data_IF_337573828190
#
_entry.id   IF_337573828190
#
_cell.length_a   1.000
_cell.length_b   1.000
_cell.length_c   1.000
_cell.angle_alpha   90.00
_cell.angle_beta   90.00
_cell.angle_gamma   90.00
#
_symmetry.space_group_name_H-M   'P 1'
#
loop_
_entity.id
_entity.type
_entity.pdbx_description
1 polymer ?
#
# COMPACT_ATOMS: atom_id res chain seq x y z
N UNK A 1 -12.68 1.61 -16.64
CA UNK A 1 -10.89 1.42 -15.90
C UNK A 1 -10.18 2.25 -16.31
N UNK A 2 -10.53 3.68 -15.45
CA UNK A 2 -9.70 4.49 -15.29
C UNK A 2 -8.24 4.70 -14.23
N UNK A 3 -7.13 4.16 -15.18
CA UNK A 3 -5.92 4.58 -14.07
C UNK A 3 -4.69 3.51 -15.00
N UNK A 4 -5.60 2.39 -15.19
CA UNK A 4 -4.76 0.97 -15.60
C UNK A 4 -4.35 1.10 -17.09
N UNK A 5 -3.44 1.88 -17.49
CA UNK A 5 -2.36 2.18 -18.72
C UNK A 5 -1.50 1.10 -18.54
N UNK A 6 -1.19 0.39 -20.00
CA UNK A 6 -0.07 -0.66 -19.73
C UNK A 6 1.01 -0.03 -19.11
N UNK A 7 1.67 1.32 -19.15
CA UNK A 7 2.87 1.86 -18.87
C UNK A 7 2.43 2.01 -17.01
N UNK A 8 1.40 2.33 -16.46
CA UNK A 8 1.21 2.08 -15.00
C UNK A 8 1.20 0.66 -14.81
N UNK A 9 0.53 -0.72 -15.50
CA UNK A 9 0.85 -2.10 -14.81
C UNK A 9 2.50 -2.17 -15.24
N UNK A 10 3.11 -1.65 -15.89
CA UNK A 10 4.73 -2.03 -16.23
C UNK A 10 5.33 -1.25 -14.72
N UNK A 11 4.96 -0.16 -14.31
CA UNK A 11 5.67 0.78 -13.18
C UNK A 11 5.24 0.11 -12.01
N UNK A 12 3.75 -0.78 -11.81
CA UNK A 12 3.54 -1.34 -10.83
C UNK A 12 4.57 -2.70 -10.48
N UNK A 13 4.92 -3.28 -11.69
CA UNK A 13 5.83 -4.54 -11.41
C UNK A 13 7.19 -4.39 -11.59
N UNK A 14 7.31 -3.04 -11.28
CA UNK A 14 8.99 -2.60 -11.59
C UNK A 14 9.38 -2.47 -10.12
N UNK A 15 7.68 -1.59 -9.63
CA UNK A 15 7.72 -1.27 -8.26
C UNK A 15 7.69 -2.29 -7.03
N UNK A 16 6.74 -3.49 -7.44
CA UNK A 16 6.91 -4.80 -6.50
C UNK A 16 8.30 -5.16 -6.57
N UNK A 17 9.08 -5.52 -7.74
CA UNK A 17 10.57 -6.22 -7.63
C UNK A 17 11.48 -5.17 -6.90
N UNK A 18 11.28 -4.06 -7.14
CA UNK A 18 12.63 -3.12 -6.55
C UNK A 18 12.05 -3.18 -5.02
N UNK A 19 10.72 -3.12 -4.36
CA UNK A 19 10.67 -3.79 -3.20
C UNK A 19 10.77 -4.69 -2.33
N UNK A 20 10.55 -5.94 -3.26
CA UNK A 20 11.31 -7.35 -3.01
C UNK A 20 12.23 -7.66 -2.61
N UNK A 21 13.38 -6.95 -3.56
CA UNK A 21 14.26 -7.28 -3.87
C UNK A 21 14.82 -6.19 -2.77
N UNK A 22 14.78 -4.89 -2.25
CA UNK A 22 15.15 -4.24 -1.00
C UNK A 22 14.85 -4.88 0.14
N UNK A 23 13.95 -5.39 0.62
CA UNK A 23 13.36 -6.21 1.45
C UNK A 23 14.13 -7.35 1.52
N UNK A 24 14.68 -8.05 0.89
CA UNK A 24 15.87 -9.64 0.79
C UNK A 24 16.74 -9.16 0.66
N UNK A 25 17.25 -7.75 0.48
CA UNK A 25 18.50 -7.42 0.55
C UNK A 25 18.90 -6.67 2.28
N UNK A 26 18.01 -6.39 2.72
CA UNK A 26 17.82 -6.11 4.05
C UNK A 26 18.19 -7.08 4.74
N UNK A 27 17.23 -8.02 4.83
CA UNK A 27 17.66 -9.27 5.47
C UNK A 27 18.56 -9.86 5.26
N UNK A 28 19.28 -10.12 3.84
CA UNK A 28 20.67 -10.41 3.72
C UNK A 28 21.81 -9.98 4.42
N UNK A 29 21.56 -7.97 4.82
CA UNK A 29 23.07 -7.22 5.17
C UNK A 29 23.10 -8.16 6.49
N UNK A 30 21.22 -7.69 7.41
CA UNK A 30 21.23 -8.17 8.85
C UNK A 30 21.81 -9.84 9.47
N UNK A 31 21.54 -10.75 7.92
CA UNK A 31 22.05 -11.98 8.34
C UNK A 31 21.15 -12.87 9.25
N UNK A 32 21.84 -14.33 9.51
CA UNK A 32 20.74 -15.19 10.39
C UNK A 32 20.95 -14.62 11.85
N UNK A 33 22.02 -13.52 12.26
CA UNK A 33 21.83 -13.56 13.85
C UNK A 33 20.96 -12.40 13.91
N UNK A 34 20.37 -11.82 13.28
CA UNK A 34 19.87 -10.78 13.21
C UNK A 34 20.88 -9.17 14.08
N UNK A 35 20.11 -8.57 14.67
CA UNK A 35 20.39 -7.56 15.88
C UNK A 35 20.69 -7.70 17.43
N UNK A 36 21.75 -7.85 17.88
CA UNK A 36 21.92 -8.41 19.28
C UNK A 36 20.66 -7.43 20.10
N UNK A 37 19.66 -7.71 20.88
CA UNK A 37 19.01 -7.34 21.05
C UNK A 37 19.79 -7.94 22.84
N UNK A 38 20.11 -6.75 23.53
CA UNK A 38 20.34 -6.85 25.08
C UNK A 38 19.44 -6.23 26.10
N UNK A 39 19.10 -6.38 27.42
CA UNK A 39 19.04 -6.07 28.66
C UNK A 39 19.54 -4.37 28.55
N UNK A 40 20.03 -3.71 28.28
CA UNK A 40 20.58 -2.06 28.25
C UNK A 40 19.72 -2.00 26.40
N UNK A 41 18.71 -0.95 26.73
CA UNK A 41 18.29 -0.60 25.42
C UNK A 41 19.30 0.90 24.52
N UNK A 42 20.26 1.61 25.70
CA UNK A 42 21.33 2.48 25.01
C UNK A 42 21.66 1.13 24.02
N UNK A 43 22.39 0.06 24.70
CA UNK A 43 23.28 -0.74 23.26
C UNK A 43 22.58 -1.16 22.34
N UNK A 44 21.65 -1.45 22.22
CA UNK A 44 20.32 -2.07 21.37
C UNK A 44 20.19 -1.03 20.17
N UNK A 45 19.99 0.19 20.83
CA UNK A 45 19.73 1.61 19.94
C UNK A 45 21.18 1.39 19.31
N UNK A 46 22.29 1.55 19.93
CA UNK A 46 24.17 1.35 19.05
C UNK A 46 23.97 0.44 18.17
N UNK A 47 23.07 -0.85 18.52
CA UNK A 47 23.69 -2.28 17.55
C UNK A 47 22.51 -1.99 16.04
N UNK A 48 21.39 -1.19 16.71
CA UNK A 48 20.49 -0.90 15.51
C UNK A 48 21.15 0.05 14.35
N UNK A 49 21.63 0.99 15.06
CA UNK A 49 22.92 2.09 14.05
C UNK A 49 23.73 1.16 13.38
N UNK A 50 24.62 0.40 13.81
CA UNK A 50 25.20 -0.08 13.16
C UNK A 50 25.33 -1.19 12.37
N UNK A 51 23.34 -1.60 12.39
CA UNK A 51 23.19 -2.84 11.27
C UNK A 51 22.54 -1.74 10.01
N UNK A 52 22.36 -0.76 10.37
CA UNK A 52 21.81 -0.04 9.27
C UNK A 52 22.99 0.19 8.64
N UNK A 53 24.04 1.06 8.52
CA UNK A 53 24.90 1.29 8.38
C UNK A 53 25.56 -0.01 7.89
N UNK A 54 25.45 -1.10 7.77
CA UNK A 54 25.94 -1.94 6.81
C UNK A 54 25.21 -1.98 5.16
N UNK A 55 26.63 -2.39 4.01
CA UNK A 55 26.28 -1.93 2.75
C UNK A 55 25.26 -2.39 2.22
N UNK A 56 24.75 -3.88 2.55
CA UNK A 56 23.47 -4.18 2.06
C UNK A 56 22.42 -3.74 2.53
N UNK A 57 22.74 -3.21 3.57
CA UNK A 57 21.19 -2.93 4.34
C UNK A 57 20.88 -0.85 3.46
N UNK A 58 22.10 -0.65 3.20
CA UNK A 58 21.73 0.66 2.45
C UNK A 58 21.30 0.17 1.48
N UNK A 59 21.94 -0.83 0.66
CA UNK A 59 21.45 -0.86 -1.09
C UNK A 59 20.52 -1.14 -1.12
N UNK A 60 19.62 -1.94 0.05
CA UNK A 60 18.52 -2.57 0.08
C UNK A 60 17.88 -1.49 0.50
N UNK A 61 17.83 -0.32 1.36
CA UNK A 61 16.86 0.87 1.62
C UNK A 61 17.05 1.77 0.09
N UNK A 62 18.04 2.13 -0.18
CA UNK A 62 18.16 2.72 -1.65
C UNK A 62 17.24 2.21 -3.02
N UNK A 63 16.90 0.65 -2.55
CA UNK A 63 16.07 0.18 -3.69
C UNK A 63 14.70 0.47 -2.89
N UNK A 64 14.45 0.56 -2.05
CA UNK A 64 12.93 0.59 -0.94
C UNK A 64 13.10 1.89 -1.49
N UNK A 65 13.46 3.12 -0.86
CA UNK A 65 13.34 4.52 -1.80
C UNK A 65 12.79 4.64 -2.64
N UNK A 66 13.82 4.27 -3.59
CA UNK A 66 13.59 4.25 -5.28
C UNK A 66 12.03 3.77 -5.75
N UNK A 67 11.66 2.55 -5.29
CA UNK A 67 10.47 1.85 -5.35
C UNK A 67 9.44 2.29 -4.64
N UNK A 68 9.75 3.13 -3.78
CA UNK A 68 8.70 3.98 -2.93
C UNK A 68 8.08 5.23 -3.82
N UNK A 69 9.29 5.23 -4.20
CA UNK A 69 9.33 6.99 -5.16
C UNK A 69 7.93 6.47 -6.47
N UNK A 70 8.47 5.35 -7.17
CA UNK A 70 7.44 5.07 -8.13
C UNK A 70 6.12 4.60 -7.31
N UNK A 71 5.78 3.84 -6.39
CA UNK A 71 4.81 3.39 -5.72
C UNK A 71 4.03 4.54 -5.90
N UNK A 72 4.25 6.02 -5.46
CA UNK A 72 3.96 7.31 -5.06
C UNK A 72 3.21 7.86 -6.18
N UNK A 73 4.23 7.70 -6.99
CA UNK A 73 3.57 8.10 -8.49
C UNK A 73 2.84 6.86 -9.05
N UNK A 74 2.55 5.83 -9.09
CA UNK A 74 1.09 4.45 -9.12
C UNK A 74 0.31 4.89 -8.46
N UNK A 75 0.02 5.40 -6.97
CA UNK A 75 -1.13 5.54 -6.80
C UNK A 75 -1.38 6.90 -7.03
N UNK A 76 -0.75 7.52 -7.54
CA UNK A 76 -1.52 9.30 -7.97
C UNK A 76 -1.89 8.43 -8.92
N UNK A 77 -2.04 7.65 -9.86
CA UNK A 77 -3.07 7.31 -11.01
C UNK A 77 -4.19 6.00 -10.89
N UNK A 78 -3.67 5.32 -10.08
CA UNK A 78 -4.44 4.35 -9.53
C UNK A 78 -5.51 4.23 -8.52
N UNK A 79 -6.96 4.02 -8.54
CA UNK A 79 -7.23 3.71 -7.60
C UNK A 79 -6.52 2.70 -6.73
N UNK A 80 -6.82 3.47 -4.97
CA UNK A 80 -6.53 2.22 -4.31
C UNK A 80 -7.08 0.87 -3.95
N UNK A 81 -8.33 0.67 -3.94
CA UNK A 81 -9.22 -0.79 -4.51
C UNK A 81 -8.22 -1.45 -5.47
N UNK A 82 -7.67 -0.81 -6.42
CA UNK A 82 -6.93 -1.89 -7.80
C UNK A 82 -5.84 -1.79 -7.20
N UNK A 83 -5.30 -0.66 -6.77
CA UNK A 83 -3.45 -0.99 -6.63
C UNK A 83 -3.40 -2.23 -5.19
N UNK A 84 -4.26 -2.35 -4.16
CA UNK A 84 -3.79 -3.15 -2.99
C UNK A 84 -3.71 -4.63 -3.82
N UNK A 85 -4.93 -5.07 -4.41
CA UNK A 85 -4.85 -6.79 -5.06
C UNK A 85 -3.50 -7.02 -5.70
N UNK A 86 -3.39 -6.09 -6.92
CA UNK A 86 -2.12 -6.09 -7.29
C UNK A 86 -0.74 -5.56 -6.57
N UNK A 87 -0.60 -4.89 -5.70
CA UNK A 87 0.33 -5.21 -4.45
C UNK A 87 0.72 -6.08 -3.49
N UNK A 88 -0.33 -7.23 -3.64
CA UNK A 88 -0.32 -8.53 -2.72
C UNK A 88 0.84 -9.25 -3.35
N UNK A 89 1.05 -9.76 -4.98
CA UNK A 89 1.56 -10.00 -5.80
C UNK A 89 3.11 -10.24 -5.20
N UNK A 90 3.36 -8.58 -4.90
CA UNK A 90 4.51 -9.07 -4.23
C UNK A 90 5.33 -9.92 -3.11
N UNK A 91 4.00 -10.17 -2.67
CA UNK A 91 4.02 -10.93 -1.33
C UNK A 91 4.79 -12.74 -1.76
N UNK A 92 4.27 -12.78 -3.15
CA UNK A 92 5.02 -13.84 -3.73
C UNK A 92 6.28 -13.60 -4.34
N UNK A 93 6.88 -12.68 -4.99
CA UNK A 93 7.90 -12.35 -4.76
C UNK A 93 8.67 -12.58 -3.84
N UNK A 94 8.78 -11.48 -2.59
CA UNK A 94 9.59 -12.13 -1.67
C UNK A 94 9.76 -13.32 -1.08
N UNK A 95 8.34 -13.95 -1.12
CA UNK A 95 8.55 -15.57 -0.85
C UNK A 95 9.52 -16.50 -1.76
N UNK A 96 9.62 -16.25 -3.07
CA UNK A 96 10.42 -16.83 -4.16
C UNK A 96 11.92 -16.73 -4.08
N UNK A 97 12.32 -15.38 -3.60
CA UNK A 97 13.56 -14.08 -3.10
C UNK A 97 14.12 -14.67 -2.17
N UNK A 98 13.50 -15.01 -0.55
CA UNK A 98 13.91 -15.57 0.75
C UNK A 98 14.15 -16.78 0.05
N UNK A 99 13.55 -17.95 -0.41
CA UNK A 99 13.64 -19.17 -0.99
C UNK A 99 15.05 -19.24 -1.36
N UNK A 100 15.24 -18.61 -2.70
CA UNK A 100 16.22 -18.79 -3.37
C UNK A 100 17.44 -18.56 -3.16
N UNK A 101 17.53 -16.66 -2.24
CA UNK A 101 18.68 -15.57 -2.39
C UNK A 101 19.18 -16.28 -0.70
N UNK A 102 18.02 -16.48 -0.04
CA UNK A 102 18.60 -15.89 1.60
C UNK A 102 18.50 -17.38 1.84
N UNK A 103 18.13 -18.56 1.12
CA UNK A 103 17.96 -19.91 1.15
C UNK A 103 17.19 -20.79 2.74
N UNK A 104 16.42 -19.18 2.91
CA UNK A 104 15.45 -19.75 4.16
C UNK A 104 14.97 -21.39 3.73
N UNK A 105 14.17 -22.19 4.69
CA UNK A 105 13.45 -23.01 4.52
C UNK A 105 12.02 -22.89 4.79
N UNK A 106 11.92 -23.07 3.33
CA UNK A 106 10.41 -22.57 3.51
C UNK A 106 9.28 -23.85 3.19
N UNK A 107 8.44 -23.89 4.09
CA UNK A 107 7.77 -24.89 4.16
C UNK A 107 6.42 -24.66 3.38
N UNK A 108 6.63 -25.25 1.70
CA UNK A 108 5.90 -24.43 0.53
C UNK A 108 4.31 -24.63 0.66
N UNK A 109 4.25 -25.65 1.53
CA UNK A 109 2.93 -26.11 1.55
C UNK A 109 1.62 -24.84 2.28
N UNK A 110 2.65 -24.76 3.67
CA UNK A 110 1.97 -23.40 4.34
C UNK A 110 2.10 -21.87 3.39
N UNK A 111 3.21 -21.76 2.91
CA UNK A 111 3.29 -20.48 2.43
C UNK A 111 2.58 -20.06 1.15
N UNK A 112 2.27 -21.08 0.19
CA UNK A 112 1.07 -21.52 -0.60
C UNK A 112 -0.42 -20.77 -0.30
N UNK A 113 -0.77 -21.72 0.75
CA UNK A 113 -1.91 -21.11 1.30
C UNK A 113 -2.27 -19.98 2.14
N UNK A 114 -1.22 -19.77 2.53
CA UNK A 114 -1.22 -17.83 3.31
C UNK A 114 -1.46 -17.09 2.26
N UNK A 115 -0.44 -17.36 1.53
CA UNK A 115 -0.50 -16.41 0.15
C UNK A 115 -1.54 -16.16 -0.49
N UNK A 116 -2.64 -18.05 -0.67
CA UNK A 116 -3.95 -17.64 -1.41
C UNK A 116 -4.76 -16.91 -0.66
N UNK A 117 -4.68 -16.98 0.51
CA UNK A 117 -5.83 -16.35 2.01
C UNK A 117 -5.79 -14.81 1.62
N UNK A 118 -4.60 -14.06 1.93
CA UNK A 118 -3.65 -12.71 1.90
C UNK A 118 -4.16 -12.34 0.52
N UNK A 119 -4.10 -13.24 -0.85
CA UNK A 119 -4.86 -12.59 -2.04
C UNK A 119 -6.23 -12.35 -2.01
N UNK A 120 -6.68 -12.88 -1.63
CA UNK A 120 -8.32 -13.06 -1.42
C UNK A 120 -9.14 -12.41 -0.74
N UNK A 121 -7.92 -12.45 0.69
CA UNK A 121 -8.39 -11.52 1.72
C UNK A 121 -8.15 -9.65 1.47
N UNK A 122 -7.40 -9.39 0.21
CA UNK A 122 -7.39 -8.01 -0.08
C UNK A 122 -7.92 -7.67 -1.55
N UNK A 123 -8.81 -8.99 -2.36
CA UNK A 123 -9.53 -8.59 -3.27
C UNK A 123 -10.35 -8.26 -2.42
N UNK A 124 -11.04 -9.26 -1.45
CA UNK A 124 -12.62 -8.50 -0.50
C UNK A 124 -12.30 -6.88 -0.26
N UNK A 125 -11.68 -6.87 0.10
CA UNK A 125 -11.18 -5.10 0.14
C UNK A 125 -11.21 -4.19 -0.81
N UNK A 126 -10.74 -4.43 -1.79
CA UNK A 126 -10.78 -4.24 -2.99
C UNK A 126 -12.13 -3.70 -3.53
N UNK A 127 -13.11 -4.53 -3.64
CA UNK A 127 -14.28 -5.14 -3.43
C UNK A 127 -15.39 -4.22 -3.01
N UNK A 128 -15.04 -4.00 -1.90
CA UNK A 128 -15.76 -3.16 -0.61
C UNK A 128 -15.56 -1.42 -0.92
N UNK A 129 -14.73 -0.92 -1.56
CA UNK A 129 -14.64 0.50 -2.05
C UNK A 129 -15.29 0.87 -2.55
N UNK A 130 -16.55 2.13 -2.41
CA UNK A 130 -17.57 2.51 -3.34
C UNK A 130 -16.68 3.33 -4.25
N UNK A 131 -17.12 3.22 -5.35
CA UNK A 131 -16.42 4.01 -6.18
C UNK A 131 -16.57 5.49 -6.13
N UNK A 132 -15.40 5.73 -6.21
CA UNK A 132 -14.85 7.18 -6.25
C UNK A 132 -15.51 8.22 -6.87
N UNK A 133 -16.78 9.18 -6.32
CA UNK A 133 -17.50 10.37 -6.74
C UNK A 133 -16.06 10.94 -7.73
N UNK A 134 -16.52 11.06 -9.39
CA UNK A 134 -15.22 11.93 -10.08
C UNK A 134 -15.48 13.64 -9.65
N UNK A 135 -14.58 14.38 -9.42
CA UNK A 135 -14.52 15.86 -9.29
C UNK A 135 -15.64 16.19 -10.39
N UNK A 136 -15.48 15.86 -11.56
CA UNK A 136 -16.51 16.15 -11.90
C UNK A 136 -18.04 16.40 -12.05
N UNK A 137 -18.98 15.58 -11.11
CA UNK A 137 -20.08 16.38 -10.29
C UNK A 137 -19.94 17.07 -10.03
N UNK A 138 -18.83 18.28 -9.17
CA UNK A 138 -19.34 18.66 -8.62
C UNK A 138 -18.89 20.60 -9.28
N UNK A 139 -18.96 20.57 -10.15
CA UNK A 139 -18.71 21.83 -11.62
C UNK A 139 -20.22 21.59 -12.12
N UNK A 140 -20.88 20.66 -12.19
CA UNK A 140 -22.84 20.54 -12.91
C UNK A 140 -23.23 21.66 -12.12
N UNK A 141 -23.89 22.75 -13.07
CA UNK A 141 -25.06 23.36 -12.68
C UNK A 141 -25.78 22.25 -11.99
N UNK A 142 -26.03 21.39 -12.34
CA UNK A 142 -27.25 20.66 -11.91
C UNK A 142 -26.94 20.15 -10.27
N UNK A 143 -25.28 19.76 -9.92
CA UNK A 143 -25.08 19.22 -8.32
C UNK A 143 -25.62 20.99 -7.41
N UNK A 144 -25.18 21.91 -7.96
CA UNK A 144 -25.62 23.04 -7.34
C UNK A 144 -27.16 23.29 -7.35
N UNK A 145 -28.26 23.15 -8.41
CA UNK A 145 -28.64 23.74 -8.25
C UNK A 145 -29.72 22.41 -7.48
N UNK A 146 -29.65 21.28 -7.46
CA UNK A 146 -30.72 20.34 -5.96
C UNK A 146 -29.69 20.66 -4.92
N UNK A 147 -28.77 20.92 -4.98
CA UNK A 147 -28.29 21.53 -3.20
C UNK A 147 -28.60 23.03 -2.78
N UNK A 148 -28.92 24.02 -3.69
CA UNK A 148 -29.90 24.98 -3.40
C UNK A 148 -31.34 24.13 -3.00
N UNK A 149 -32.03 23.37 -3.93
CA UNK A 149 -33.38 22.80 -3.35
C UNK A 149 -33.59 22.28 -2.31
N UNK A 150 -32.27 21.59 -2.26
CA UNK A 150 -32.36 20.87 -0.99
C UNK A 150 -32.02 22.09 0.47
N UNK A 151 -31.45 23.08 0.10
CA UNK A 151 -31.34 24.04 1.16
C UNK A 151 -32.40 25.01 1.40
N UNK A 152 -33.33 25.57 0.51
CA UNK A 152 -34.14 26.24 0.35
C UNK A 152 -35.50 25.09 0.93
N UNK A 153 -35.84 23.96 0.80
CA UNK A 153 -36.77 23.12 1.35
C UNK A 153 -36.44 22.75 2.66
N UNK A 154 -34.70 22.80 3.32
CA UNK A 154 -35.01 22.50 5.08
C UNK A 154 -35.48 24.07 5.81
N UNK A 155 -34.91 25.36 5.12
CA UNK A 155 -35.10 26.84 5.15
C UNK A 155 -36.85 26.83 5.24
N UNK A 156 -37.50 26.28 4.15
CA UNK A 156 -39.06 26.26 4.24
C UNK A 156 -39.94 25.46 5.35
N UNK A 157 -39.15 24.11 5.77
CA UNK A 157 -39.08 23.74 6.67
C UNK A 157 -38.99 23.92 8.30
N UNK A 158 -38.00 25.04 8.81
CA UNK A 158 -37.55 25.43 9.53
C UNK A 158 -38.27 26.67 10.08
N UNK A 159 -39.52 27.07 8.94
CA UNK A 159 -39.84 28.50 9.04
C UNK A 159 -41.18 28.23 9.45
N UNK A 160 -41.97 27.07 8.52
CA UNK A 160 -43.18 26.34 9.18
C UNK A 160 -43.21 25.51 10.75
N UNK A 161 -42.24 25.59 11.16
CA UNK A 161 -42.34 25.27 12.71
C UNK A 161 -42.44 26.24 13.58
N UNK A 162 -41.39 27.17 13.29
CA UNK A 162 -41.25 28.15 14.30
C UNK A 162 -42.64 29.47 14.03
N UNK A 163 -43.32 29.16 12.98
CA UNK A 163 -45.18 30.13 13.01
C UNK A 163 -45.85 29.50 13.57
N UNK A 164 -45.58 27.80 14.48
CA UNK A 164 -46.72 27.32 14.62
C UNK A 164 -46.37 27.19 16.38
N UNK A 165 -45.40 27.62 16.69
CA UNK A 165 -45.41 28.38 18.36
C UNK A 165 -45.89 29.63 18.36
#
# INVERSE_FOLDING_TARGET
MQGLTPVTFGLIWVTLILLSCGQVLIKLGLGTQGIPVGSNPARTVLNIIAAVLRPKVIAGFSFYVVGTLVWLFVLSRVSLSIAFPMFSMSYFLVVILSATVVKERVVWKFAIVGLVLISIGVSFIGLSSPPKPSAQSRHSPQALSRLRDAALSKDAAYCRIQHRL
#
